data_IF_602260206085
#
_entry.id   IF_602260206085
#
_cell.length_a   1.000
_cell.length_b   1.000
_cell.length_c   1.000
_cell.angle_alpha   90.00
_cell.angle_beta   90.00
_cell.angle_gamma   90.00
#
_symmetry.space_group_name_H-M   'P 1'
#
loop_
_entity.id
_entity.type
_entity.pdbx_description
1 polymer ?
#
# COMPACT_ATOMS: atom_id res chain seq x y z
N UNK A 1 -16.48 3.28 -26.32
CA UNK A 1 -16.59 4.74 -27.14
C UNK A 1 -17.24 5.55 -26.97
N UNK A 2 -16.08 6.63 -26.70
CA UNK A 2 -16.19 8.34 -26.68
C UNK A 2 -16.26 9.05 -27.65
N UNK A 3 -17.30 8.24 -28.79
CA UNK A 3 -17.23 9.26 -30.53
C UNK A 3 -18.02 9.96 -30.02
N UNK A 4 -19.18 10.19 -29.23
CA UNK A 4 -20.41 11.16 -29.77
C UNK A 4 -19.67 12.46 -29.35
N UNK A 5 -19.76 13.09 -30.64
CA UNK A 5 -19.28 14.64 -30.42
C UNK A 5 -20.25 15.85 -29.11
N UNK A 6 -21.30 15.25 -28.99
CA UNK A 6 -22.02 15.45 -28.18
C UNK A 6 -21.81 16.12 -26.76
N UNK A 7 -21.39 14.51 -25.83
CA UNK A 7 -20.60 14.12 -25.00
C UNK A 7 -19.29 14.64 -24.97
N UNK A 8 -18.73 15.21 -26.05
CA UNK A 8 -17.37 16.15 -25.80
C UNK A 8 -17.65 17.57 -25.84
N UNK A 9 -18.01 18.32 -26.70
CA UNK A 9 -19.17 19.63 -26.36
C UNK A 9 -19.77 19.76 -24.78
N UNK A 10 -20.47 18.82 -24.19
CA UNK A 10 -21.16 19.15 -22.84
C UNK A 10 -19.89 18.90 -22.05
N UNK A 11 -18.93 18.18 -21.87
CA UNK A 11 -17.93 18.17 -20.86
C UNK A 11 -17.31 19.38 -21.00
N UNK A 12 -16.91 19.69 -22.47
CA UNK A 12 -15.93 21.63 -22.46
C UNK A 12 -17.12 22.37 -22.02
N UNK A 13 -18.23 22.72 -22.39
CA UNK A 13 -19.39 23.46 -22.05
C UNK A 13 -19.07 23.82 -20.62
N UNK A 14 -19.49 22.44 -19.75
CA UNK A 14 -18.97 22.16 -18.47
C UNK A 14 -18.31 22.90 -17.72
N UNK A 15 -17.01 22.83 -18.04
CA UNK A 15 -15.63 23.28 -17.81
C UNK A 15 -15.74 24.47 -18.06
N UNK A 16 -16.22 25.43 -18.63
CA UNK A 16 -15.83 26.64 -18.70
C UNK A 16 -17.37 27.23 -17.84
N UNK A 17 -18.27 26.60 -17.10
CA UNK A 17 -19.52 27.57 -16.32
C UNK A 17 -18.95 26.85 -15.12
N UNK A 18 -18.49 25.88 -14.85
CA UNK A 18 -17.97 24.84 -12.80
C UNK A 18 -16.46 25.22 -13.32
N UNK A 19 -16.08 25.54 -11.70
CA UNK A 19 -14.72 25.26 -11.17
C UNK A 19 -14.07 23.60 -10.93
N UNK A 20 -15.30 22.90 -10.67
CA UNK A 20 -15.51 21.45 -10.60
C UNK A 20 -16.12 20.45 -11.71
N UNK A 21 -15.94 19.46 -12.34
CA UNK A 21 -16.90 18.81 -12.86
C UNK A 21 -16.72 17.54 -13.01
N UNK A 22 -17.23 16.95 -12.22
CA UNK A 22 -17.15 14.94 -11.62
C UNK A 22 -17.51 14.18 -13.14
N UNK A 23 -17.22 13.43 -13.54
CA UNK A 23 -17.20 13.03 -14.70
C UNK A 23 -17.51 10.88 -14.41
N UNK A 24 -18.76 10.82 -14.37
CA UNK A 24 -18.91 9.08 -13.67
C UNK A 24 -18.57 8.15 -15.41
N UNK A 25 -17.44 7.83 -15.08
CA UNK A 25 -17.15 6.21 -16.02
C UNK A 25 -16.96 5.02 -15.32
N UNK A 26 -17.68 3.77 -16.25
CA UNK A 26 -17.27 2.74 -16.29
C UNK A 26 -15.60 2.05 -16.29
N UNK A 27 -14.89 1.69 -15.84
CA UNK A 27 -14.30 0.99 -15.14
C UNK A 27 -13.39 0.41 -16.63
N UNK A 28 -12.26 1.25 -17.89
CA UNK A 28 -12.04 0.71 -19.05
C UNK A 28 -12.41 1.33 -20.48
N UNK A 29 -13.90 2.12 -19.71
CA UNK A 29 -14.61 3.48 -20.99
C UNK A 29 -13.27 3.45 -21.76
N UNK A 30 -11.60 4.14 -21.58
CA UNK A 30 -11.02 4.83 -21.93
C UNK A 30 -11.26 6.65 -21.78
N UNK A 31 -12.34 6.78 -20.84
CA UNK A 31 -12.70 8.30 -20.36
C UNK A 31 -11.48 9.14 -19.64
N UNK A 32 -10.64 8.20 -19.01
CA UNK A 32 -9.76 8.97 -18.28
C UNK A 32 -8.12 9.72 -19.08
N UNK A 33 -8.18 9.28 -20.24
CA UNK A 33 -7.62 9.25 -20.93
C UNK A 33 -7.58 10.34 -22.07
N UNK A 34 -9.13 10.18 -22.63
CA UNK A 34 -9.47 10.77 -23.44
C UNK A 34 -9.85 12.07 -23.38
N UNK A 35 -10.61 12.56 -22.19
CA UNK A 35 -10.83 14.12 -21.43
C UNK A 35 -10.43 14.71 -21.30
N UNK A 36 -8.65 14.65 -20.82
CA UNK A 36 -7.69 15.41 -20.22
C UNK A 36 -6.88 15.85 -22.05
N UNK A 37 -7.04 14.97 -22.89
CA UNK A 37 -6.83 15.21 -24.55
C UNK A 37 -7.50 16.33 -24.76
N UNK A 38 -8.82 16.07 -24.73
CA UNK A 38 -10.22 16.95 -25.08
C UNK A 38 -10.44 18.00 -24.73
N UNK A 39 -9.76 18.35 -23.36
CA UNK A 39 -9.73 19.41 -22.39
C UNK A 39 -8.31 20.38 -22.94
N UNK A 40 -7.48 19.51 -23.37
CA UNK A 40 -5.93 20.34 -24.00
C UNK A 40 -6.05 20.84 -25.49
N UNK A 41 -6.96 20.01 -26.31
CA UNK A 41 -7.33 20.17 -27.41
C UNK A 41 -8.08 21.52 -27.17
N UNK A 42 -9.00 21.99 -26.62
CA UNK A 42 -10.10 22.86 -26.34
C UNK A 42 -9.59 23.86 -25.76
N UNK A 43 -8.46 24.32 -25.66
CA UNK A 43 -7.73 25.47 -25.51
C UNK A 43 -7.82 25.31 -23.74
N UNK A 44 -8.39 24.78 -22.88
CA UNK A 44 -8.74 25.52 -21.19
C UNK A 44 -7.52 25.39 -20.22
N UNK A 45 -6.53 25.55 -21.07
CA UNK A 45 -5.15 25.50 -19.90
C UNK A 45 -5.09 24.17 -19.70
N UNK A 46 -4.05 24.06 -18.57
CA UNK A 46 -3.06 23.03 -17.36
C UNK A 46 -4.41 22.01 -17.20
N UNK A 47 -4.55 21.05 -18.00
CA UNK A 47 -5.87 20.03 -17.24
C UNK A 47 -5.14 19.35 -16.23
N UNK A 48 -5.11 19.08 -15.00
CA UNK A 48 -5.03 17.91 -14.23
C UNK A 48 -6.04 16.89 -13.62
N UNK A 49 -5.50 15.92 -14.64
CA UNK A 49 -6.47 14.57 -14.31
C UNK A 49 -6.01 14.02 -13.35
N UNK A 50 -6.25 13.42 -11.63
CA UNK A 50 -5.89 12.49 -11.14
C UNK A 50 -6.31 11.12 -11.28
N UNK A 51 -5.50 10.83 -12.02
CA UNK A 51 -6.08 9.22 -12.39
C UNK A 51 -4.81 8.61 -10.93
N UNK A 52 -5.89 7.38 -10.41
CA UNK A 52 -5.28 6.65 -9.85
C UNK A 52 -4.56 5.86 -11.30
N UNK A 53 -2.94 6.07 -11.14
CA UNK A 53 -2.02 5.37 -12.35
C UNK A 53 -2.31 3.55 -12.27
N UNK A 54 -3.31 3.39 -13.57
CA UNK A 54 -3.38 2.16 -14.15
C UNK A 54 -1.92 1.80 -14.99
N UNK A 55 -1.21 1.58 -13.84
CA UNK A 55 -0.10 0.91 -14.85
C UNK A 55 -0.24 -0.20 -15.07
N UNK A 56 -1.00 -0.89 -16.31
CA UNK A 56 -1.23 -2.24 -16.66
C UNK A 56 0.70 -3.26 -16.36
N UNK A 57 -0.21 -4.35 -15.53
CA UNK A 57 0.99 -5.01 -15.18
C UNK A 57 1.08 -6.68 -15.18
N UNK A 58 0.73 -7.02 -16.22
CA UNK A 58 1.26 -8.17 -17.08
C UNK A 58 2.67 -7.36 -18.10
N UNK A 59 2.70 -5.89 -17.61
CA UNK A 59 4.15 -5.40 -17.81
C UNK A 59 5.21 -5.18 -16.37
N UNK A 60 4.12 -4.54 -15.55
CA UNK A 60 4.75 -4.36 -14.07
C UNK A 60 5.54 -5.38 -13.40
N UNK A 61 4.90 -6.92 -13.35
CA UNK A 61 5.23 -7.50 -12.41
C UNK A 61 6.19 -9.03 -13.43
N UNK A 62 5.65 -8.69 -14.33
CA UNK A 62 6.49 -9.37 -15.38
C UNK A 62 8.07 -8.82 -16.00
N UNK A 63 7.99 -6.92 -16.17
CA UNK A 63 8.73 -6.24 -16.15
C UNK A 63 10.05 -5.83 -15.40
N UNK A 64 9.16 -6.12 -13.91
CA UNK A 64 9.88 -6.19 -12.72
C UNK A 64 10.67 -7.57 -12.57
N UNK A 65 9.53 -8.54 -13.14
CA UNK A 65 10.19 -9.73 -12.87
C UNK A 65 11.22 -10.15 -13.78
N UNK A 66 11.53 -9.46 -15.20
CA UNK A 66 12.70 -9.62 -16.50
C UNK A 66 13.78 -8.87 -15.53
N UNK A 67 13.39 -7.41 -15.08
CA UNK A 67 14.51 -6.41 -14.69
C UNK A 67 15.30 -7.20 -13.74
N UNK A 68 14.45 -7.77 -12.77
CA UNK A 68 15.05 -8.09 -11.43
C UNK A 68 15.62 -9.89 -11.20
N UNK A 69 15.16 -10.39 -12.83
CA UNK A 69 15.57 -11.75 -12.66
C UNK A 69 14.43 -12.71 -11.34
N UNK A 70 13.59 -12.06 -11.19
CA UNK A 70 12.41 -12.64 -10.46
C UNK A 70 11.89 -13.56 -10.91
N UNK A 71 11.12 -14.70 -10.41
CA UNK A 71 10.78 -15.66 -10.86
C UNK A 71 8.99 -16.11 -10.68
N UNK A 72 8.45 -15.80 -9.50
CA UNK A 72 7.11 -15.69 -9.29
C UNK A 72 6.46 -14.55 -9.92
N UNK A 73 6.56 -13.39 -10.49
CA UNK A 73 6.33 -12.68 -11.12
C UNK A 73 5.37 -12.77 -12.55
N UNK A 74 5.99 -13.71 -12.83
CA UNK A 74 5.12 -14.49 -13.93
C UNK A 74 4.21 -15.19 -14.02
N UNK A 75 3.78 -15.59 -12.89
CA UNK A 75 2.70 -16.54 -12.19
C UNK A 75 1.67 -15.47 -11.74
N UNK A 76 2.59 -14.82 -11.17
CA UNK A 76 1.02 -13.86 -10.16
C UNK A 76 1.08 -12.54 -11.06
N UNK A 77 -0.15 -12.22 -11.43
CA UNK A 77 -0.92 -10.83 -12.59
C UNK A 77 -1.55 -10.26 -11.82
N UNK A 78 -1.59 -8.76 -11.49
CA UNK A 78 -1.80 -7.72 -10.65
C UNK A 78 -1.54 -6.61 -11.22
N UNK A 79 -2.51 -5.27 -10.62
CA UNK A 79 -2.11 -4.07 -11.30
C UNK A 79 -1.40 -2.98 -9.78
N UNK A 80 -0.90 -2.54 -9.79
CA UNK A 80 -0.70 -1.87 -8.57
C UNK A 80 -1.24 -0.36 -9.02
N UNK A 81 -1.90 0.19 -7.95
CA UNK A 81 -2.81 1.40 -7.69
C UNK A 81 -2.68 2.04 -6.85
N UNK A 82 -2.46 3.92 -6.54
CA UNK A 82 -2.01 4.37 -5.40
C UNK A 82 -3.45 5.26 -4.78
N UNK A 83 -3.91 5.64 -4.22
CA UNK A 83 -4.99 6.67 -3.76
C UNK A 83 -4.71 7.10 -2.60
N UNK A 84 -4.65 8.43 -2.72
CA UNK A 84 -4.79 9.68 -1.33
C UNK A 84 -5.24 9.00 -0.10
N UNK A 85 -6.17 8.33 0.08
CA UNK A 85 -7.03 7.64 1.16
C UNK A 85 -6.15 6.47 1.38
N UNK A 86 -6.49 5.51 1.04
CA UNK A 86 -6.21 4.06 1.43
C UNK A 86 -4.11 3.58 0.77
N UNK A 87 -3.61 4.66 -0.12
CA UNK A 87 -2.49 4.34 -0.55
C UNK A 87 -2.27 3.14 -1.39
N UNK A 88 -1.80 2.15 -0.87
CA UNK A 88 -1.45 0.91 -2.03
C UNK A 88 -2.85 0.24 -2.17
N UNK A 89 -2.97 -0.06 -3.77
CA UNK A 89 -4.05 -0.68 -3.76
C UNK A 89 -3.76 -1.57 -4.90
N UNK A 90 -4.28 -3.11 -4.56
CA UNK A 90 -4.17 -3.96 -6.12
C UNK A 90 -5.09 -4.62 -6.48
N UNK A 91 -5.11 -4.25 -7.57
CA UNK A 91 -5.87 -4.59 -8.67
C UNK A 91 -6.21 -5.82 -9.64
N UNK A 92 -7.33 -6.13 -10.13
CA UNK A 92 -7.25 -7.40 -11.40
C UNK A 92 -6.56 -8.58 -10.44
N UNK A 93 -5.65 -8.90 -9.57
CA UNK A 93 -5.23 -10.43 -8.94
C UNK A 93 -5.87 -11.59 -9.91
N UNK A 94 -4.80 -12.14 -10.30
CA UNK A 94 -5.28 -13.18 -11.07
C UNK A 94 -3.81 -14.64 -10.87
N UNK A 95 -3.95 -15.43 -11.16
CA UNK A 95 -2.66 -16.54 -11.40
C UNK A 95 -2.40 -17.09 -12.70
N UNK A 96 -1.61 -17.46 -13.10
CA UNK A 96 -1.48 -17.70 -14.90
C UNK A 96 -1.25 -19.73 -14.39
N UNK A 97 -2.06 -20.32 -14.50
CA UNK A 97 -1.85 -21.52 -14.12
C UNK A 97 -1.63 -22.79 -15.11
N UNK A 98 -0.24 -22.28 -15.71
CA UNK A 98 0.23 -23.28 -17.09
C UNK A 98 -0.70 -22.80 -18.22
N UNK A 99 -1.07 -24.14 -19.11
CA UNK A 99 -2.00 -24.61 -20.44
C UNK A 99 -3.40 -23.52 -19.69
N UNK A 100 -3.77 -23.86 -18.31
CA UNK A 100 -5.25 -22.98 -18.28
C UNK A 100 -5.21 -21.87 -18.44
N UNK A 101 -4.08 -20.63 -18.45
CA UNK A 101 -3.74 -19.64 -18.97
C UNK A 101 -3.96 -18.50 -17.34
N UNK A 102 -4.64 -17.49 -17.60
CA UNK A 102 -5.27 -16.31 -16.35
C UNK A 102 -6.18 -16.69 -15.94
N UNK A 103 -6.18 -17.23 -14.61
CA UNK A 103 -7.30 -17.58 -13.58
C UNK A 103 -7.51 -16.35 -12.64
N UNK A 104 -8.45 -15.51 -12.56
CA UNK A 104 -9.11 -14.44 -11.69
C UNK A 104 -8.96 -14.87 -10.45
N UNK A 105 -8.37 -14.04 -9.43
CA UNK A 105 -8.83 -14.15 -8.20
C UNK A 105 -9.74 -13.33 -7.02
N UNK A 106 -8.59 -12.35 -7.10
CA UNK A 106 -9.76 -11.04 -6.92
C UNK A 106 -9.31 -9.53 -7.13
N UNK A 107 -10.31 -8.77 -7.77
CA UNK A 107 -10.78 -7.73 -8.44
C UNK A 107 -10.12 -6.71 -7.67
N UNK A 108 -10.20 -6.31 -6.53
CA UNK A 108 -9.23 -5.30 -5.53
C UNK A 108 -9.24 -5.64 -4.58
N UNK A 109 -7.86 -5.28 -3.74
CA UNK A 109 -7.33 -5.44 -2.58
C UNK A 109 -6.74 -4.36 -2.10
N UNK A 110 -7.45 -3.75 -1.13
CA UNK A 110 -6.73 -2.51 -0.19
C UNK A 110 -7.40 -2.43 1.52
N UNK A 111 -6.68 -1.65 2.01
CA UNK A 111 -6.43 -1.40 3.42
C UNK A 111 -7.56 0.16 3.45
N UNK A 112 -8.65 -0.51 3.54
CA UNK A 112 -10.27 1.09 3.35
C UNK A 112 -9.85 1.28 4.29
N UNK A 113 -9.55 1.25 5.83
CA UNK A 113 -9.97 1.84 7.42
C UNK A 113 -8.83 1.48 7.96
N UNK A 114 -8.40 2.25 8.93
CA UNK A 114 -7.82 1.74 10.18
C UNK A 114 -8.17 2.78 11.29
N UNK A 115 -9.19 1.74 12.67
CA UNK A 115 -9.21 3.00 13.46
C UNK A 115 -8.74 2.68 14.76
N UNK A 116 -8.25 4.11 15.53
CA UNK A 116 -7.22 4.13 16.85
C UNK A 116 -8.19 4.79 17.81
N UNK A 117 -8.87 3.79 18.60
CA UNK A 117 -9.33 4.13 19.79
C UNK A 117 -9.03 4.34 20.83
N UNK A 118 -8.86 5.68 21.41
CA UNK A 118 -8.23 5.50 23.00
C UNK A 118 -8.59 4.70 23.69
N UNK A 119 -8.22 4.04 25.17
CA UNK A 119 -9.07 3.73 26.02
C UNK A 119 -9.17 4.53 27.21
N UNK A 120 -8.45 5.32 27.72
CA UNK A 120 -8.24 6.84 28.44
C UNK A 120 -9.84 7.52 28.61
N UNK A 121 -10.60 7.40 29.61
CA UNK A 121 -11.95 7.89 29.24
C UNK A 121 -11.44 9.40 30.02
N UNK A 122 -10.51 9.99 30.82
CA UNK A 122 -10.44 11.47 30.80
C UNK A 122 -10.53 12.29 29.88
N UNK A 123 -10.69 13.18 30.41
CA UNK A 123 -10.52 14.42 29.50
C UNK A 123 -8.41 14.81 28.97
N UNK A 124 -8.42 15.35 27.92
CA UNK A 124 -9.37 15.14 26.72
C UNK A 124 -9.05 13.96 26.02
N UNK A 125 -8.69 12.55 26.37
CA UNK A 125 -8.50 11.63 25.72
C UNK A 125 -9.81 10.87 25.18
N UNK A 126 -10.59 11.16 26.03
CA UNK A 126 -12.32 10.05 25.41
C UNK A 126 -12.57 10.04 24.18
N UNK A 127 -12.15 11.52 23.60
CA UNK A 127 -12.25 11.93 22.45
C UNK A 127 -11.47 11.30 21.31
N UNK A 128 -10.07 11.06 21.26
CA UNK A 128 -9.25 10.44 20.84
C UNK A 128 -9.61 8.93 19.98
N UNK A 129 -10.40 8.94 18.69
CA UNK A 129 -10.46 7.89 18.02
C UNK A 129 -10.52 8.34 16.40
N UNK A 130 -8.97 7.85 16.11
CA UNK A 130 -8.59 8.79 14.76
C UNK A 130 -8.89 7.41 14.06
N UNK A 131 -10.00 7.90 12.80
CA UNK A 131 -9.98 6.91 11.93
C UNK A 131 -9.08 7.32 10.47
N UNK A 132 -7.87 6.52 10.35
CA UNK A 132 -6.71 7.32 9.64
C UNK A 132 -6.52 7.42 8.56
N UNK A 133 -7.00 6.64 7.65
CA UNK A 133 -7.38 6.47 6.43
C UNK A 133 -8.73 7.37 5.92
N UNK A 134 -9.67 7.66 6.74
CA UNK A 134 -10.81 8.26 6.52
C UNK A 134 -10.08 9.59 6.60
N UNK A 135 -10.02 10.40 7.64
CA UNK A 135 -9.66 11.30 8.34
C UNK A 135 -8.48 12.15 7.68
N UNK A 136 -7.24 11.54 7.39
CA UNK A 136 -5.87 12.01 7.35
C UNK A 136 -5.61 11.14 5.77
N UNK A 137 -5.84 9.94 5.69
CA UNK A 137 -5.43 9.47 4.32
C UNK A 137 -4.01 9.23 4.51
N UNK A 138 -3.88 7.43 4.36
CA UNK A 138 -2.47 6.62 4.61
C UNK A 138 -1.98 7.02 3.28
N UNK A 139 -2.47 7.31 2.16
CA UNK A 139 -1.49 7.28 1.16
C UNK A 139 -0.73 8.73 0.54
N UNK A 140 -1.50 10.07 1.21
CA UNK A 140 -1.23 11.38 1.19
C UNK A 140 -0.20 11.38 2.38
N UNK A 141 0.25 10.38 3.34
CA UNK A 141 1.02 10.49 4.52
C UNK A 141 1.88 9.60 4.48
N UNK A 142 2.13 9.17 2.67
CA UNK A 142 3.23 7.69 2.53
C UNK A 142 4.57 8.62 2.38
N UNK A 143 5.78 7.43 2.86
CA UNK A 143 6.57 7.99 3.05
C UNK A 143 7.69 7.64 1.57
N UNK A 144 8.68 8.23 1.28
CA UNK A 144 9.45 8.09 0.33
C UNK A 144 10.62 6.78 1.14
N UNK A 145 10.54 5.66 0.17
CA UNK A 145 11.11 4.65 0.59
C UNK A 145 12.36 4.25 0.21
N UNK A 146 13.76 4.35 1.37
CA UNK A 146 14.81 4.20 0.38
C UNK A 146 15.49 3.09 0.58
N UNK A 147 16.09 2.70 -0.54
CA UNK A 147 16.89 1.11 -0.57
C UNK A 147 17.75 1.25 0.20
N UNK A 148 17.99 -0.04 0.36
CA UNK A 148 18.92 -0.76 1.92
C UNK A 148 18.77 -0.63 3.11
N UNK A 149 17.67 0.43 3.25
CA UNK A 149 17.09 1.28 4.46
C UNK A 149 15.87 0.10 4.72
N UNK A 150 14.58 0.67 4.11
CA UNK A 150 13.33 0.55 4.34
C UNK A 150 12.96 -0.95 3.47
N UNK A 151 13.92 -1.11 2.33
CA UNK A 151 13.56 -2.35 1.63
C UNK A 151 14.73 -2.65 1.03
N UNK A 152 15.02 -3.97 1.73
CA UNK A 152 16.33 -4.97 1.18
C UNK A 152 16.14 -5.77 0.32
N UNK A 153 17.51 -5.90 -0.61
CA UNK A 153 17.45 -6.73 -1.58
C UNK A 153 17.65 -6.10 -3.17
N UNK A 154 16.57 -6.83 -4.14
CA UNK A 154 16.39 -6.54 -5.56
C UNK A 154 15.01 -5.56 -5.79
N UNK A 155 15.13 -4.38 -5.43
CA UNK A 155 13.77 -3.62 -5.23
C UNK A 155 13.43 -2.90 -6.35
N UNK A 156 12.07 -3.11 -6.81
CA UNK A 156 11.47 -2.00 -7.60
C UNK A 156 10.57 -0.72 -6.62
N UNK A 157 10.93 0.02 -7.19
CA UNK A 157 10.46 1.16 -6.38
C UNK A 157 9.21 1.98 -7.65
N UNK A 158 7.80 2.64 -7.06
CA UNK A 158 6.89 3.17 -8.00
C UNK A 158 6.95 4.47 -7.52
N UNK A 159 6.51 5.52 -7.83
CA UNK A 159 6.44 6.96 -7.33
C UNK A 159 4.87 6.83 -7.34
N UNK A 160 4.32 7.53 -6.59
CA UNK A 160 2.76 8.44 -6.53
C UNK A 160 2.57 9.75 -6.91
N UNK A 161 1.87 10.56 -7.44
CA UNK A 161 1.49 11.91 -7.62
C UNK A 161 0.06 11.97 -7.51
N UNK A 162 0.10 12.59 -6.21
CA UNK A 162 -1.12 12.80 -5.64
C UNK A 162 -1.62 14.77 -6.14
N UNK A 163 -2.46 15.11 -5.77
CA UNK A 163 -3.20 16.40 -5.93
C UNK A 163 -2.97 16.96 -4.62
N UNK A 164 -1.93 18.50 -5.03
CA UNK A 164 -1.72 19.14 -3.76
C UNK A 164 -3.23 20.08 -3.30
N UNK A 165 -3.33 19.66 -1.94
CA UNK A 165 -4.57 20.64 -1.97
C UNK A 165 -4.56 22.49 -1.42
N UNK A 166 -2.62 22.70 -1.19
CA UNK A 166 -2.77 24.04 -0.70
C UNK A 166 -2.31 24.57 -2.57
N UNK A 167 -1.67 24.21 -3.27
CA UNK A 167 -0.94 24.98 -4.32
C UNK A 167 -2.30 24.24 -5.59
N UNK A 168 -2.91 23.43 -5.49
CA UNK A 168 -4.19 22.94 -6.76
C UNK A 168 -3.33 21.93 -7.60
N UNK A 169 -1.60 21.72 -7.58
CA UNK A 169 -0.97 21.16 -8.30
C UNK A 169 -0.81 19.50 -7.73
N UNK A 170 0.10 19.13 -8.97
CA UNK A 170 0.56 17.52 -8.84
C UNK A 170 1.85 17.55 -7.56
N UNK A 171 1.71 16.80 -6.66
CA UNK A 171 2.53 16.71 -5.49
C UNK A 171 3.24 15.38 -6.25
N UNK A 172 4.40 14.56 -6.78
CA UNK A 172 5.12 13.86 -6.44
C UNK A 172 5.79 12.91 -5.21
N UNK A 173 5.20 11.82 -5.08
CA UNK A 173 6.47 11.06 -3.90
C UNK A 173 6.68 10.38 -4.31
N UNK A 174 8.00 10.24 -4.41
CA UNK A 174 9.13 9.28 -4.92
C UNK A 174 9.22 7.61 -4.32
N UNK A 175 9.87 6.83 -4.90
CA UNK A 175 9.53 5.36 -4.27
C UNK A 175 8.58 5.20 -3.48
N UNK A 176 7.29 5.87 -3.73
CA UNK A 176 6.43 5.38 -2.13
C UNK A 176 6.17 4.02 -2.21
N UNK A 177 5.98 3.12 -3.18
CA UNK A 177 5.63 1.64 -3.19
C UNK A 177 7.08 0.68 -2.90
N UNK A 178 7.37 -0.12 -2.33
CA UNK A 178 8.52 -0.97 -2.83
C UNK A 178 7.83 -2.54 -3.18
N UNK A 179 8.17 -3.19 -4.76
CA UNK A 179 8.05 -4.37 -4.95
C UNK A 179 9.31 -5.05 -4.97
N UNK A 180 9.17 -6.00 -3.99
CA UNK A 180 10.65 -6.91 -3.99
C UNK A 180 10.17 -8.82 -4.31
N UNK A 181 11.01 -10.35 -4.68
CA UNK A 181 11.02 -10.75 -3.93
C UNK A 181 11.99 -11.41 -3.44
N UNK A 182 11.67 -11.89 -1.89
CA UNK A 182 12.21 -12.63 -0.76
C UNK A 182 12.15 -14.45 -0.86
N UNK A 183 12.88 -14.93 0.10
CA UNK A 183 13.02 -16.31 0.58
C UNK A 183 12.16 -16.47 1.55
N UNK A 184 11.49 -17.68 1.81
CA UNK A 184 10.34 -18.15 2.88
C UNK A 184 10.71 -19.33 2.88
N UNK A 185 11.89 -19.53 3.41
CA UNK A 185 12.22 -21.06 3.76
C UNK A 185 11.77 -21.79 2.95
N UNK A 186 11.28 -23.01 3.32
CA UNK A 186 10.81 -24.36 2.86
C UNK A 186 9.53 -24.70 2.47
N UNK A 187 8.81 -24.78 0.97
CA UNK A 187 7.66 -24.81 0.43
C UNK A 187 7.25 -26.51 0.62
N UNK A 188 8.21 -26.90 0.27
CA UNK A 188 7.64 -28.79 1.02
C UNK A 188 8.74 -29.59 1.19
N UNK A 189 8.91 -30.58 1.40
CA UNK A 189 10.11 -31.14 1.79
C UNK A 189 9.34 -32.85 1.92
N UNK A 190 9.86 -33.73 0.87
CA UNK A 190 9.70 -34.95 1.64
C UNK A 190 10.71 -35.82 1.36
N UNK A 191 10.87 -37.44 2.26
CA UNK A 191 11.90 -38.12 2.52
C UNK A 191 11.37 -39.60 1.87
N UNK A 192 11.07 -40.33 0.83
CA UNK A 192 10.45 -41.65 0.90
C UNK A 192 11.74 -42.90 1.47
N UNK A 193 11.30 -43.51 2.39
CA UNK A 193 12.10 -43.96 3.44
C UNK A 193 12.11 -45.68 2.45
N UNK A 194 11.40 -45.77 1.56
CA UNK A 194 11.26 -47.57 0.55
C UNK A 194 12.75 -47.01 -0.44
N UNK A 195 12.66 -46.17 -0.87
CA UNK A 195 13.63 -45.54 -2.21
C UNK A 195 14.74 -44.95 -2.22
N UNK A 196 14.76 -44.04 -0.79
CA UNK A 196 15.81 -43.73 0.25
C UNK A 196 15.73 -41.97 -1.00
N UNK A 197 14.91 -41.65 -1.47
CA UNK A 197 14.84 -40.45 -2.27
C UNK A 197 14.24 -39.57 -1.53
N UNK A 198 15.07 -38.05 -1.80
CA UNK A 198 14.19 -37.05 -0.60
C UNK A 198 14.62 -35.98 -1.84
N UNK A 199 13.36 -35.02 -1.61
CA UNK A 199 13.06 -33.84 -2.56
C UNK A 199 12.70 -32.69 -1.41
N UNK A 200 13.53 -31.73 -1.88
CA UNK A 200 12.88 -30.09 -1.29
C UNK A 200 12.84 -29.38 -2.42
N UNK A 201 11.88 -28.06 -2.23
CA UNK A 201 11.87 -26.91 -3.06
C UNK A 201 11.24 -25.56 -1.49
N UNK A 202 12.36 -24.62 -2.19
CA UNK A 202 12.12 -23.49 -1.71
C UNK A 202 10.90 -22.68 -1.94
N UNK A 203 10.36 -21.91 -0.84
CA UNK A 203 9.28 -21.36 -0.78
C UNK A 203 9.98 -20.04 -1.22
N UNK A 204 8.99 -19.22 -1.95
CA UNK A 204 9.58 -17.71 -2.25
C UNK A 204 7.82 -16.62 -2.12
N UNK A 205 8.26 -15.21 -1.71
CA UNK A 205 6.99 -14.33 -1.23
C UNK A 205 7.55 -13.19 -2.07
N UNK A 206 6.53 -13.33 -3.21
CA UNK A 206 6.64 -11.65 -3.95
C UNK A 206 6.09 -10.65 -3.41
N UNK A 207 6.50 -9.55 -2.56
CA UNK A 207 6.14 -8.46 -1.68
C UNK A 207 5.79 -6.96 -2.27
N UNK A 208 4.51 -6.65 -1.74
CA UNK A 208 4.31 -4.99 -2.62
C UNK A 208 3.65 -4.86 -1.31
N UNK A 209 4.36 -3.38 -1.07
CA UNK A 209 4.40 -2.69 0.24
C UNK A 209 4.62 -1.25 0.06
N UNK A 210 3.84 -0.33 1.17
CA UNK A 210 4.22 1.31 1.74
C UNK A 210 4.18 1.13 2.76
N UNK A 211 4.59 2.61 3.41
CA UNK A 211 4.66 2.99 4.25
C UNK A 211 3.80 4.36 4.53
N UNK A 212 3.34 4.75 5.89
CA UNK A 212 2.91 6.51 5.88
C UNK A 212 3.44 6.36 7.66
N UNK A 213 3.69 7.57 7.80
CA UNK A 213 3.17 8.17 8.97
C UNK A 213 1.99 9.21 9.69
N UNK A 214 1.22 8.74 10.54
CA UNK A 214 0.31 9.22 10.62
C UNK A 214 1.02 9.84 12.49
N UNK A 215 0.70 11.19 12.31
CA UNK A 215 1.30 11.67 13.38
C UNK A 215 2.76 11.51 14.42
N UNK A 216 2.31 10.64 15.37
CA UNK A 216 3.34 9.78 16.29
C UNK A 216 3.27 8.11 15.76
N UNK A 217 2.52 7.45 14.54
CA UNK A 217 2.56 6.26 14.25
C UNK A 217 3.21 6.21 12.89
N UNK A 218 3.63 4.76 12.73
CA UNK A 218 4.13 4.78 11.33
C UNK A 218 3.90 3.29 11.30
N UNK A 219 3.02 3.21 10.23
CA UNK A 219 2.16 1.92 9.52
C UNK A 219 2.89 1.41 8.33
N UNK A 220 3.46 0.08 8.65
CA UNK A 220 3.54 -0.66 6.82
C UNK A 220 2.57 -1.67 6.95
N UNK A 221 2.24 -1.13 5.44
CA UNK A 221 1.56 -2.38 4.49
C UNK A 221 1.95 -3.34 3.55
N UNK A 222 1.62 -4.43 4.04
CA UNK A 222 2.75 -5.54 3.16
C UNK A 222 1.23 -6.38 3.04
N UNK A 223 1.13 -6.56 1.38
CA UNK A 223 0.61 -7.63 0.35
C UNK A 223 1.95 -8.74 -0.22
N UNK A 224 1.89 -9.76 0.43
CA UNK A 224 2.33 -10.76 -0.21
C UNK A 224 1.81 -12.04 -0.82
N UNK A 225 2.63 -12.71 -1.83
CA UNK A 225 2.31 -13.56 -3.16
C UNK A 225 2.87 -14.67 -3.40
N UNK A 226 2.33 -15.70 -2.77
CA UNK A 226 3.13 -17.10 -2.56
C UNK A 226 3.47 -18.12 -3.61
N UNK A 227 4.24 -18.88 -4.20
CA UNK A 227 4.44 -20.02 -5.18
C UNK A 227 2.53 -21.02 -4.79
N UNK A 228 2.48 -21.13 -3.63
CA UNK A 228 1.36 -21.63 -3.64
C UNK A 228 0.23 -21.62 -3.86
N UNK A 229 -0.01 -19.88 -4.25
CA UNK A 229 -1.42 -19.64 -4.07
C UNK A 229 -2.03 -18.72 -3.30
N UNK A 230 -0.78 -19.05 -2.00
CA UNK A 230 -1.49 -18.26 -0.72
C UNK A 230 -1.21 -16.50 -1.14
N UNK A 231 -2.18 -15.70 -0.43
CA UNK A 231 -1.76 -14.26 -0.85
C UNK A 231 -2.35 -14.03 0.89
N UNK A 232 -1.76 -12.70 1.46
CA UNK A 232 -1.30 -12.27 2.45
C UNK A 232 -1.16 -10.87 3.11
N UNK A 233 -2.23 -10.16 3.93
CA UNK A 233 -2.10 -8.97 4.14
C UNK A 233 -1.07 -9.13 5.50
N UNK A 234 -0.09 -7.99 5.51
CA UNK A 234 0.74 -7.71 6.74
C UNK A 234 0.78 -6.23 6.90
N UNK A 235 0.52 -6.14 8.49
CA UNK A 235 0.85 -4.61 8.89
C UNK A 235 1.34 -4.70 9.87
N UNK A 236 2.54 -3.77 9.66
CA UNK A 236 3.50 -3.64 10.66
C UNK A 236 3.39 -1.92 11.23
N UNK A 237 3.12 -2.31 12.91
CA UNK A 237 3.32 -1.28 13.96
C UNK A 237 5.01 -0.54 13.88
N UNK A 238 5.16 0.60 13.77
CA UNK A 238 6.39 1.20 14.40
C UNK A 238 5.83 2.54 15.20
N UNK A 239 6.88 3.48 15.47
CA UNK A 239 6.66 4.68 15.84
C UNK A 239 6.68 4.80 17.08
N UNK A 240 6.35 5.98 17.87
CA UNK A 240 6.52 6.68 18.59
C UNK A 240 4.83 6.54 19.81
N UNK A 241 4.90 5.48 21.10
CA UNK A 241 3.40 5.85 21.68
C UNK A 241 2.99 7.57 21.89
N UNK A 242 1.61 7.48 21.75
CA UNK A 242 1.02 8.79 22.12
C UNK A 242 1.06 8.55 23.93
N UNK A 243 2.02 9.47 24.23
CA UNK A 243 1.99 9.84 25.73
C UNK A 243 1.27 10.22 26.53
N UNK A 244 0.53 10.20 27.21
CA UNK A 244 0.02 11.52 28.22
C UNK A 244 0.87 11.70 29.78
N UNK A 245 0.77 13.26 29.87
CA UNK A 245 1.13 13.29 31.34
C UNK A 245 0.65 13.01 32.21
N UNK A 246 0.65 12.23 33.04
CA UNK A 246 -0.05 11.86 34.41
C UNK A 246 0.62 12.67 35.63
N UNK A 247 -0.70 13.76 36.19
CA UNK A 247 -0.22 14.82 37.04
C UNK A 247 0.28 14.02 38.77
N UNK A 248 -0.21 12.80 38.45
CA UNK A 248 -0.37 11.71 39.72
C UNK A 248 1.61 11.42 39.89
N UNK A 249 1.95 11.02 38.58
CA UNK A 249 3.17 10.40 38.46
C UNK A 249 4.41 11.58 38.56
N UNK A 250 4.13 12.89 38.69
CA UNK A 250 5.20 14.23 38.26
C UNK A 250 6.36 13.79 39.23
N UNK A 251 6.42 13.16 39.94
CA UNK A 251 7.45 12.98 40.84
C UNK A 251 8.39 11.87 40.46
N UNK A 252 8.06 10.86 39.31
CA UNK A 252 9.24 9.82 38.48
C UNK A 252 9.49 9.96 36.90
N UNK A 253 10.46 10.63 36.76
CA UNK A 253 11.14 10.52 35.40
C UNK A 253 11.15 9.38 34.75
N UNK A 254 9.84 8.52 34.50
CA UNK A 254 10.07 7.13 33.52
C UNK A 254 10.32 7.74 32.24
N UNK A 255 10.95 7.86 31.62
CA UNK A 255 11.24 7.18 29.87
C UNK A 255 11.46 5.89 30.37
N UNK A 256 10.62 4.95 29.49
CA UNK A 256 11.00 3.83 29.14
C UNK A 256 11.67 2.97 28.05
N UNK A 257 12.84 3.00 28.71
CA UNK A 257 14.04 2.29 27.91
C UNK A 257 12.92 0.88 27.11
N UNK A 258 13.34 1.09 25.88
CA UNK A 258 13.24 -0.56 25.04
C UNK A 258 14.56 -0.67 25.46
N UNK A 259 14.82 -1.81 25.99
CA UNK A 259 16.33 -2.51 26.11
C UNK A 259 16.10 -3.57 25.09
N UNK A 260 17.00 -3.36 23.78
CA UNK A 260 17.13 -3.62 22.35
C UNK A 260 18.03 -4.95 22.70
N UNK A 261 18.61 -5.34 23.61
CA UNK A 261 19.79 -6.44 23.55
C UNK A 261 19.46 -7.46 24.02
N UNK A 262 18.32 -7.69 24.75
CA UNK A 262 18.14 -9.82 25.22
C UNK A 262 18.05 -10.44 24.35
N UNK A 263 19.42 -11.13 24.32
CA UNK A 263 20.33 -12.35 24.03
C UNK A 263 19.09 -13.87 24.70
N UNK A 264 18.28 -13.74 25.91
CA UNK A 264 17.46 -14.83 25.65
C UNK A 264 15.99 -15.09 26.21
N UNK A 265 15.54 -15.54 26.09
CA UNK A 265 13.58 -15.41 26.18
C UNK A 265 13.55 -15.97 28.28
N UNK A 266 14.19 -15.79 28.88
CA UNK A 266 14.38 -16.26 30.81
C UNK A 266 14.33 -14.90 31.39
N UNK A 267 14.84 -13.99 30.55
CA UNK A 267 15.02 -12.64 31.59
C UNK A 267 13.91 -11.38 31.56
N UNK A 268 12.41 -11.78 30.47
CA UNK A 268 11.03 -11.29 30.80
C UNK A 268 10.49 -11.92 32.07
N UNK A 269 10.70 -10.92 33.31
CA UNK A 269 10.06 -11.01 34.55
C UNK A 269 9.07 -10.00 34.05
N UNK A 270 7.69 -10.76 34.44
CA UNK A 270 6.85 -9.26 33.98
C UNK A 270 6.32 -9.00 35.51
N UNK A 271 6.76 -8.55 36.13
CA UNK A 271 6.55 -7.60 37.40
C UNK A 271 5.47 -6.69 37.32
N UNK A 272 4.12 -7.46 37.61
CA UNK A 272 3.09 -5.94 37.73
C UNK A 272 2.63 -6.14 39.07
N UNK A 273 3.61 -4.52 39.88
CA UNK A 273 2.72 -3.83 40.92
C UNK A 273 2.49 -3.06 40.70
N UNK A 274 0.69 -2.54 41.18
CA UNK A 274 -0.11 -3.35 41.59
C UNK A 274 -0.97 -1.74 42.29
N UNK A 275 -2.36 -1.87 42.18
CA UNK A 275 -3.17 -0.82 43.03
C UNK A 275 -3.48 0.97 42.60
N UNK A 276 -4.11 1.09 42.17
CA UNK A 276 -5.50 1.45 42.18
C UNK A 276 -6.22 1.28 41.18
#
# INVERSE_FOLDING_TARGET
MFRHSENQKLVTNNVALYQVVLVDASPDSGKSSQIPRLLHAASHGHVVCSQTYRLMAVLVASHAAADMRVQLGHEWNFRIGFTPKEGLVIHSVAYVDGNRGRRPIARRLSFVEIVVPYGDPNEPHYRKNAFDAGEDGLGKNANSLKKGCDCLGHIKYFDAHLSNFTTGGVETIENVVCLHEKDHGILWKHQDWRTGLAEVRRSRRLTVSFMCTIANYEYGFYWHFYQDGKIEAEVKLTGILSILMDSSTAHLPSMCLLDLEAESPKDIQAELIAKL
#
